data_IF_953131872526
#
_entry.id   IF_953131872526
#
_cell.length_a   1.000
_cell.length_b   1.000
_cell.length_c   1.000
_cell.angle_alpha   90.00
_cell.angle_beta   90.00
_cell.angle_gamma   90.00
#
_symmetry.space_group_name_H-M   'P 1'
#
loop_
_entity.id
_entity.type
_entity.pdbx_description
1 polymer ?
#
# COMPACT_ATOMS: atom_id res chain seq x y z
N UNK A 1 -26.97 56.65 -53.50
CA UNK A 1 -27.01 56.38 -52.41
C UNK A 1 -28.19 56.37 -51.28
N UNK A 2 -29.37 56.20 -51.64
CA UNK A 2 -30.29 56.01 -51.15
C UNK A 2 -30.47 54.40 -51.15
N UNK A 3 -30.25 53.51 -51.28
CA UNK A 3 -30.56 52.11 -52.07
C UNK A 3 -29.64 51.13 -50.09
N UNK A 4 -28.72 51.52 -49.82
CA UNK A 4 -27.93 51.01 -48.64
C UNK A 4 -28.53 52.08 -47.43
N UNK A 5 -29.34 52.77 -47.48
CA UNK A 5 -30.09 53.13 -46.30
C UNK A 5 -31.06 52.58 -46.00
N UNK A 6 -32.14 52.43 -47.22
CA UNK A 6 -33.41 51.55 -47.31
C UNK A 6 -32.69 49.97 -46.66
N UNK A 7 -31.63 49.29 -47.19
CA UNK A 7 -31.53 48.03 -47.00
C UNK A 7 -31.48 48.01 -45.56
N UNK A 8 -30.38 49.12 -44.98
CA UNK A 8 -29.93 49.27 -43.21
C UNK A 8 -31.02 49.44 -42.56
N UNK A 9 -32.61 50.21 -43.05
CA UNK A 9 -33.30 50.25 -42.25
C UNK A 9 -34.51 48.71 -42.31
N UNK A 10 -34.34 48.28 -42.83
CA UNK A 10 -34.89 46.67 -43.52
C UNK A 10 -34.18 45.72 -42.40
N UNK A 11 -32.96 45.31 -42.42
CA UNK A 11 -32.10 44.90 -41.60
C UNK A 11 -32.47 45.47 -39.54
N UNK A 12 -34.04 45.00 -39.58
CA UNK A 12 -34.50 45.22 -38.44
C UNK A 12 -33.96 45.36 -37.44
N UNK A 13 -33.96 46.54 -36.60
CA UNK A 13 -33.45 46.61 -35.44
C UNK A 13 -34.19 45.41 -34.29
N UNK A 14 -35.08 44.52 -34.65
CA UNK A 14 -35.65 43.04 -34.50
C UNK A 14 -34.56 42.02 -34.54
N UNK A 15 -34.17 42.39 -35.99
CA UNK A 15 -32.62 40.99 -36.38
C UNK A 15 -31.48 40.98 -35.61
N UNK A 16 -30.90 42.81 -34.92
CA UNK A 16 -30.22 43.08 -34.26
C UNK A 16 -30.11 42.36 -32.92
N UNK A 17 -31.43 42.69 -32.06
CA UNK A 17 -31.94 42.26 -30.91
C UNK A 17 -32.05 40.71 -30.92
N UNK A 18 -32.33 40.37 -31.70
CA UNK A 18 -33.18 38.89 -31.84
C UNK A 18 -31.05 38.21 -32.14
N UNK A 19 -30.66 38.34 -33.09
CA UNK A 19 -28.92 38.13 -32.56
C UNK A 19 -28.14 37.89 -31.67
N UNK A 20 -28.63 39.74 -30.86
CA UNK A 20 -27.72 39.83 -29.56
C UNK A 20 -28.38 39.31 -28.36
N UNK A 21 -29.35 38.70 -28.48
CA UNK A 21 -29.78 37.86 -27.44
C UNK A 21 -29.44 36.34 -27.40
N UNK A 22 -29.89 35.80 -28.67
CA UNK A 22 -29.22 34.23 -28.99
C UNK A 22 -27.61 34.40 -28.53
N UNK A 23 -27.13 35.52 -29.24
CA UNK A 23 -25.70 35.38 -28.69
C UNK A 23 -25.24 35.51 -26.96
N UNK A 24 -26.00 36.30 -26.32
CA UNK A 24 -26.17 36.16 -24.68
C UNK A 24 -26.38 34.81 -24.12
N UNK A 25 -27.68 34.04 -24.78
CA UNK A 25 -27.90 32.78 -24.22
C UNK A 25 -26.61 31.53 -24.35
N UNK A 26 -25.97 31.79 -25.85
CA UNK A 26 -24.84 31.14 -25.73
C UNK A 26 -23.45 31.04 -25.28
N UNK A 27 -23.44 32.85 -25.03
CA UNK A 27 -22.37 32.90 -23.69
C UNK A 27 -22.75 32.33 -22.40
N UNK A 28 -24.13 32.23 -22.30
CA UNK A 28 -24.36 32.14 -20.31
C UNK A 28 -24.19 30.44 -20.58
N UNK A 29 -24.58 29.72 -21.63
CA UNK A 29 -24.72 28.14 -21.91
C UNK A 29 -23.40 28.02 -21.88
N UNK A 30 -22.34 28.91 -22.50
CA UNK A 30 -20.82 28.24 -22.40
C UNK A 30 -20.31 28.71 -20.43
N UNK A 31 -20.40 29.45 -20.04
CA UNK A 31 -20.17 29.90 -18.89
C UNK A 31 -21.00 28.68 -17.90
N UNK A 32 -22.15 28.46 -17.81
CA UNK A 32 -22.53 27.62 -17.37
C UNK A 32 -21.85 25.65 -17.99
N UNK A 33 -21.63 25.75 -18.73
CA UNK A 33 -20.70 24.54 -18.81
C UNK A 33 -19.33 24.08 -18.47
N UNK A 34 -19.04 25.65 -18.33
CA UNK A 34 -17.29 26.03 -17.99
C UNK A 34 -17.37 25.52 -16.48
N UNK A 35 -18.42 26.16 -15.24
CA UNK A 35 -18.56 26.00 -14.37
C UNK A 35 -18.93 24.38 -13.98
N UNK A 36 -19.66 23.99 -14.84
CA UNK A 36 -19.93 22.44 -14.57
C UNK A 36 -18.98 21.47 -14.09
N UNK A 37 -17.93 21.74 -15.67
CA UNK A 37 -16.93 21.00 -15.54
C UNK A 37 -15.54 21.49 -14.91
N UNK A 38 -15.81 22.59 -13.91
CA UNK A 38 -14.82 23.36 -13.26
C UNK A 38 -15.30 22.60 -11.58
N UNK A 39 -16.86 22.41 -12.04
CA UNK A 39 -16.96 21.62 -10.07
C UNK A 39 -16.97 20.12 -9.96
N UNK A 40 -17.04 19.69 -11.57
CA UNK A 40 -16.76 18.01 -11.74
C UNK A 40 -15.28 17.75 -11.78
N UNK A 41 -14.25 18.31 -12.25
CA UNK A 41 -13.06 18.55 -11.73
C UNK A 41 -12.53 18.82 -10.39
N UNK A 42 -12.97 19.55 -9.74
CA UNK A 42 -12.50 19.85 -8.46
C UNK A 42 -12.85 18.83 -7.15
N UNK A 43 -14.72 18.58 -8.06
CA UNK A 43 -15.00 17.71 -6.90
C UNK A 43 -14.46 16.30 -7.23
N UNK A 44 -14.13 15.81 -8.54
CA UNK A 44 -13.05 14.82 -8.62
C UNK A 44 -12.52 14.55 -8.14
N UNK A 45 -11.19 15.51 -8.09
CA UNK A 45 -9.92 15.73 -7.46
C UNK A 45 -9.92 15.22 -5.91
N UNK A 46 -11.02 15.91 -5.07
CA UNK A 46 -11.05 16.19 -4.32
C UNK A 46 -11.65 14.73 -3.22
N UNK A 47 -12.61 13.72 -4.44
CA UNK A 47 -13.01 12.58 -3.42
C UNK A 47 -12.07 12.06 -4.15
N UNK A 48 -10.67 11.91 -5.27
CA UNK A 48 -9.56 11.04 -5.32
C UNK A 48 -9.05 11.74 -4.24
N UNK A 49 -8.44 12.25 -4.01
CA UNK A 49 -7.75 13.00 -2.18
C UNK A 49 -8.54 12.68 -1.07
N UNK A 50 -9.44 12.15 -1.03
CA UNK A 50 -10.51 11.54 0.39
C UNK A 50 -10.42 10.06 0.34
N UNK A 51 -10.22 9.51 -0.99
CA UNK A 51 -9.71 7.94 -1.32
C UNK A 51 -8.69 7.51 -0.69
N UNK A 52 -7.72 8.11 -1.42
CA UNK A 52 -6.23 8.09 -1.09
C UNK A 52 -6.11 8.32 0.19
N UNK A 53 -7.09 9.79 1.13
CA UNK A 53 -5.94 9.72 2.38
C UNK A 53 -6.70 8.41 3.45
N UNK A 54 -8.22 8.30 2.86
CA UNK A 54 -8.48 6.56 3.54
C UNK A 54 -7.77 5.94 3.31
N UNK A 55 -7.33 5.42 2.57
CA UNK A 55 -7.09 4.46 1.86
C UNK A 55 -4.73 4.07 2.73
N UNK A 56 -4.77 5.70 3.01
CA UNK A 56 -3.17 5.63 3.85
C UNK A 56 -3.55 6.03 5.22
N UNK A 57 -4.80 6.18 5.24
CA UNK A 57 -5.12 6.54 6.58
C UNK A 57 -5.81 4.93 7.13
N UNK A 58 -6.30 4.08 6.56
CA UNK A 58 -5.92 2.89 7.02
C UNK A 58 -4.92 1.93 7.00
N UNK A 59 -3.59 2.91 6.34
CA UNK A 59 -2.44 1.83 6.54
C UNK A 59 -1.91 1.93 7.92
N UNK A 60 -1.91 0.70 8.58
CA UNK A 60 -1.48 0.98 10.06
C UNK A 60 -0.07 1.32 9.97
N UNK A 61 0.37 2.51 10.54
CA UNK A 61 2.05 3.23 10.54
C UNK A 61 1.92 3.05 12.12
N UNK A 62 2.87 1.99 12.58
CA UNK A 62 3.39 1.91 14.40
C UNK A 62 4.35 3.23 14.36
N UNK A 63 4.97 3.50 13.59
CA UNK A 63 6.13 4.29 13.72
C UNK A 63 5.66 6.12 13.16
N UNK A 64 5.78 6.71 13.91
CA UNK A 64 6.00 8.05 13.79
C UNK A 64 6.60 8.88 12.28
N UNK A 65 5.76 9.78 12.24
CA UNK A 65 6.90 10.36 11.02
C UNK A 65 8.20 10.76 11.17
N UNK A 66 8.50 10.80 12.41
CA UNK A 66 10.01 11.07 12.85
C UNK A 66 10.70 9.93 12.99
N UNK A 67 9.74 8.95 13.26
CA UNK A 67 10.95 7.52 12.87
C UNK A 67 11.13 7.12 12.31
N UNK A 68 10.31 7.57 11.24
CA UNK A 68 10.10 6.58 9.80
C UNK A 68 11.37 7.36 9.00
N UNK A 69 11.42 8.83 9.35
CA UNK A 69 12.35 9.71 8.74
C UNK A 69 13.91 9.46 9.10
N UNK A 70 14.01 8.47 10.43
CA UNK A 70 15.26 7.84 10.71
C UNK A 70 15.60 6.44 10.25
N UNK A 71 14.55 6.03 9.69
CA UNK A 71 14.86 4.54 9.45
C UNK A 71 15.43 4.89 7.76
N UNK A 72 16.65 4.17 7.25
CA UNK A 72 17.74 3.91 6.22
C UNK A 72 17.51 2.53 5.96
N UNK A 73 17.50 2.29 4.86
CA UNK A 73 16.77 0.85 4.40
C UNK A 73 17.64 0.99 2.94
N UNK A 74 18.67 -0.03 3.22
CA UNK A 74 19.89 -0.99 2.01
C UNK A 74 19.27 -1.93 1.47
N UNK A 75 18.78 -2.00 0.54
CA UNK A 75 18.43 -3.35 -0.32
C UNK A 75 19.75 -4.15 -1.27
N UNK A 76 19.83 -5.15 -1.09
CA UNK A 76 20.64 -6.20 -2.10
C UNK A 76 20.37 -6.90 -2.72
N UNK A 77 20.61 -5.94 -4.04
CA UNK A 77 20.00 -6.97 -5.34
C UNK A 77 21.02 -7.62 -5.99
N UNK A 78 22.64 -7.73 -5.67
CA UNK A 78 23.70 -8.13 -6.43
C UNK A 78 24.30 -9.11 -5.66
N UNK A 79 24.93 -10.12 -6.47
CA UNK A 79 25.42 -11.57 -6.04
C UNK A 79 27.01 -10.54 -5.44
N UNK A 80 27.56 -9.63 -5.85
CA UNK A 80 28.83 -8.77 -5.64
C UNK A 80 28.86 -8.18 -4.45
N UNK A 81 27.35 -7.70 -4.27
CA UNK A 81 27.13 -6.92 -3.37
C UNK A 81 27.37 -8.12 -1.77
N UNK A 82 26.41 -9.23 -2.03
CA UNK A 82 26.27 -9.91 -0.79
C UNK A 82 27.73 -10.63 -0.14
N UNK A 83 28.51 -10.80 -0.92
CA UNK A 83 29.65 -11.13 -0.88
C UNK A 83 30.86 -9.81 0.48
N UNK A 84 30.41 -8.82 0.19
CA UNK A 84 31.03 -7.36 0.93
C UNK A 84 30.39 -7.11 1.87
N UNK A 85 28.63 -7.56 2.25
CA UNK A 85 27.73 -7.46 3.21
C UNK A 85 28.03 -7.55 4.58
N UNK A 86 28.64 -7.93 4.91
CA UNK A 86 29.01 -8.42 6.31
C UNK A 86 30.02 -7.28 6.60
N UNK A 87 31.01 -6.90 5.90
CA UNK A 87 32.15 -5.71 6.11
C UNK A 87 31.38 -4.44 6.30
N UNK A 88 30.41 -3.99 5.39
CA UNK A 88 29.50 -3.32 5.12
C UNK A 88 28.59 -2.97 6.11
N UNK A 89 27.83 -4.03 6.76
CA UNK A 89 26.87 -3.98 7.89
C UNK A 89 27.81 -3.93 9.35
N UNK A 90 29.10 -4.19 9.30
CA UNK A 90 30.11 -3.67 10.21
C UNK A 90 30.42 -2.31 10.44
N UNK A 91 30.65 -2.39 9.26
CA UNK A 91 31.28 -0.24 9.20
C UNK A 91 30.37 0.40 9.38
N UNK A 92 29.11 0.40 9.09
CA UNK A 92 27.87 0.73 9.31
C UNK A 92 27.21 1.02 10.83
N UNK A 93 27.51 -0.51 11.26
CA UNK A 93 26.65 -0.53 12.64
C UNK A 93 28.16 0.11 13.65
N UNK A 94 29.44 0.61 13.38
CA UNK A 94 30.60 1.08 13.69
C UNK A 94 29.75 2.64 14.20
N UNK A 95 28.93 3.18 13.05
CA UNK A 95 28.38 4.84 13.25
C UNK A 95 27.89 4.77 14.93
N UNK A 96 27.70 5.92 15.59
CA UNK A 96 27.34 6.08 16.96
C UNK A 96 25.51 6.31 16.89
N UNK A 97 25.53 6.66 15.63
CA UNK A 97 24.21 7.34 15.24
C UNK A 97 23.26 6.13 15.06
N UNK A 98 23.37 5.12 14.77
CA UNK A 98 23.15 3.66 14.28
C UNK A 98 22.44 2.94 15.79
N UNK A 99 21.27 3.27 16.27
CA UNK A 99 20.96 2.60 16.99
C UNK A 99 20.61 1.39 17.75
N UNK A 100 20.12 1.11 16.27
CA UNK A 100 19.16 -0.29 15.78
C UNK A 100 19.13 -0.49 14.77
N UNK A 101 18.53 -2.20 14.57
CA UNK A 101 18.89 -2.66 13.17
C UNK A 101 18.01 -4.10 13.08
N UNK A 102 17.50 -4.37 11.74
CA UNK A 102 16.62 -5.67 11.79
C UNK A 102 17.26 -5.90 9.95
N UNK A 103 16.58 -7.04 9.51
CA UNK A 103 16.83 -7.46 8.45
C UNK A 103 15.48 -8.06 7.92
N UNK A 104 14.95 -8.17 6.49
CA UNK A 104 14.21 -8.82 5.98
C UNK A 104 14.68 -9.43 4.46
N UNK A 105 13.91 -10.61 4.04
CA UNK A 105 14.09 -11.10 2.61
C UNK A 105 12.98 -10.40 1.93
N UNK A 106 11.66 -10.61 1.89
CA UNK A 106 10.57 -10.03 1.86
C UNK A 106 10.32 -8.62 2.79
N UNK A 107 9.69 -7.75 2.31
CA UNK A 107 9.06 -6.55 3.27
C UNK A 107 7.64 -6.12 2.73
N UNK A 108 6.92 -5.58 3.49
CA UNK A 108 5.56 -4.43 2.73
C UNK A 108 5.77 -3.94 2.22
N UNK A 109 7.40 -3.05 1.69
CA UNK A 109 7.91 -2.45 1.00
C UNK A 109 8.04 -3.02 -0.54
N UNK A 110 8.08 -4.45 -0.63
CA UNK A 110 9.04 -4.98 -1.60
C UNK A 110 7.74 -4.77 -2.84
N UNK A 111 8.22 -4.08 -4.12
CA UNK A 111 7.59 -4.28 -5.28
C UNK A 111 7.17 -5.43 -5.80
N UNK A 112 7.50 -6.44 -4.87
CA UNK A 112 7.25 -7.74 -5.84
C UNK A 112 6.60 -8.82 -4.79
N UNK A 113 5.19 -8.77 -4.49
CA UNK A 113 4.72 -9.72 -3.03
C UNK A 113 4.98 -11.76 -3.30
N UNK A 114 5.41 -11.93 -2.64
CA UNK A 114 5.29 -12.92 -2.44
C UNK A 114 4.28 -13.76 -1.73
N UNK A 115 3.52 -15.06 -2.39
CA UNK A 115 2.47 -15.34 -1.80
C UNK A 115 2.78 -17.26 -2.07
N UNK A 116 2.11 -17.40 -0.61
CA UNK A 116 1.90 -18.86 -0.30
C UNK A 116 0.41 -18.81 -0.81
N UNK A 117 0.45 -20.55 -0.90
CA UNK A 117 -0.54 -21.21 -0.76
C UNK A 117 -1.38 -21.79 0.08
N UNK A 118 -2.71 -21.30 1.02
CA UNK A 118 -3.06 -21.72 1.77
C UNK A 118 -3.76 -23.43 1.64
N UNK A 119 -3.27 -24.12 2.46
CA UNK A 119 -4.45 -25.81 2.08
C UNK A 119 -5.06 -26.41 3.36
N UNK A 120 -6.11 -26.55 3.00
CA UNK A 120 -7.12 -27.08 4.08
C UNK A 120 -7.56 -29.31 3.42
N UNK A 121 -7.16 -29.97 4.24
CA UNK A 121 -7.70 -31.39 3.64
C UNK A 121 -7.17 -31.62 2.07
N UNK A 122 -5.71 -31.36 1.96
CA UNK A 122 -4.93 -31.27 0.62
C UNK A 122 -5.78 -30.17 -0.59
N UNK A 123 -6.74 -29.44 -0.23
CA UNK A 123 -6.97 -28.63 -1.17
C UNK A 123 -6.43 -27.34 -0.54
N UNK A 124 -6.37 -26.76 -2.30
CA UNK A 124 -6.11 -24.95 -1.96
C UNK A 124 -7.54 -24.65 -1.78
N UNK A 125 -6.83 -23.50 -0.42
CA UNK A 125 -8.30 -22.33 -0.05
C UNK A 125 -8.35 -21.06 -0.18
N UNK A 126 -6.71 -20.41 -0.88
CA UNK A 126 -6.93 -19.23 -0.76
C UNK A 126 -5.50 -19.05 -1.14
N UNK A 127 -4.76 -17.78 -1.46
CA UNK A 127 -3.12 -17.32 -1.49
C UNK A 127 -3.18 -16.59 -0.12
N UNK A 128 -2.25 -16.52 0.61
CA UNK A 128 -1.72 -15.62 1.89
C UNK A 128 -0.62 -15.08 1.44
N UNK A 129 -0.15 -13.87 1.66
CA UNK A 129 0.89 -12.72 1.16
C UNK A 129 1.87 -13.25 2.34
N UNK A 130 3.73 -13.53 2.06
CA UNK A 130 4.32 -14.37 2.63
C UNK A 130 5.08 -12.70 3.27
N UNK A 131 5.46 -13.01 4.27
CA UNK A 131 6.94 -12.03 4.68
C UNK A 131 7.58 -12.96 5.88
N UNK A 132 9.26 -12.41 4.80
CA UNK A 132 10.45 -13.11 5.57
C UNK A 132 10.95 -12.02 6.38
N UNK A 133 11.75 -12.34 7.43
CA UNK A 133 12.46 -11.06 7.96
C UNK A 133 12.75 -11.70 9.63
N UNK A 134 14.00 -11.28 10.28
CA UNK A 134 14.21 -11.57 11.72
C UNK A 134 13.11 -11.20 12.81
N UNK A 135 12.90 -12.15 13.75
CA UNK A 135 11.92 -11.99 14.71
C UNK A 135 12.17 -10.32 15.30
N UNK A 136 13.24 -9.64 15.32
CA UNK A 136 13.56 -8.15 15.98
C UNK A 136 12.69 -7.55 14.90
N UNK A 137 11.80 -7.73 13.46
CA UNK A 137 11.73 -6.87 12.81
C UNK A 137 9.97 -6.49 13.67
N UNK A 138 9.59 -7.38 14.48
CA UNK A 138 8.07 -6.82 15.21
C UNK A 138 9.04 -5.61 16.09
N UNK A 139 9.65 -5.92 16.76
CA UNK A 139 10.33 -4.81 17.79
C UNK A 139 10.39 -3.48 17.00
N UNK A 140 11.25 -3.55 15.92
CA UNK A 140 11.97 -2.87 15.38
C UNK A 140 11.05 -1.56 14.66
N UNK A 141 10.34 -2.15 13.80
CA UNK A 141 8.84 -1.70 13.80
C UNK A 141 7.66 -1.02 14.82
N UNK A 142 7.60 -1.68 15.60
CA UNK A 142 6.39 -1.19 16.48
C UNK A 142 5.89 -2.08 16.62
N UNK A 143 5.50 -3.19 15.68
CA UNK A 143 4.35 -3.90 14.77
C UNK A 143 3.65 -5.00 16.31
N UNK A 144 2.45 -4.56 16.74
CA UNK A 144 2.14 -5.27 17.64
C UNK A 144 1.80 -6.59 17.37
N UNK A 145 2.20 -7.77 18.57
CA UNK A 145 2.22 -9.09 18.10
C UNK A 145 1.84 -9.55 19.47
N UNK A 146 1.22 -10.42 19.34
CA UNK A 146 0.69 -11.86 20.19
C UNK A 146 1.57 -13.13 20.37
N UNK A 147 2.06 -13.57 20.75
CA UNK A 147 2.72 -15.32 20.83
C UNK A 147 4.29 -14.96 21.43
N UNK A 148 5.06 -16.05 21.76
CA UNK A 148 5.83 -16.16 21.76
C UNK A 148 7.16 -15.45 20.79
N UNK A 149 7.84 -14.84 20.85
CA UNK A 149 9.45 -14.56 19.93
C UNK A 149 10.10 -15.65 19.94
N UNK A 150 10.30 -16.57 18.37
CA UNK A 150 10.81 -17.61 17.99
C UNK A 150 12.27 -17.42 18.16
N UNK A 151 13.20 -18.21 18.27
CA UNK A 151 14.25 -17.47 17.99
C UNK A 151 15.04 -17.93 16.68
N UNK A 152 15.64 -17.32 15.90
CA UNK A 152 16.12 -16.64 14.29
C UNK A 152 16.10 -18.02 13.73
N UNK A 153 16.75 -18.94 14.04
CA UNK A 153 17.51 -20.04 13.51
C UNK A 153 16.12 -21.56 13.88
N UNK A 154 14.73 -21.14 14.33
CA UNK A 154 13.45 -21.93 14.68
C UNK A 154 13.12 -21.85 13.18
N UNK A 155 13.07 -23.34 12.64
CA UNK A 155 12.42 -23.89 11.45
C UNK A 155 11.21 -24.04 11.64
N UNK A 156 9.92 -23.95 11.08
CA UNK A 156 8.53 -24.58 10.79
C UNK A 156 8.23 -23.87 11.71
N UNK A 157 7.95 -22.84 11.81
CA UNK A 157 6.99 -21.84 12.71
C UNK A 157 6.85 -20.88 11.66
N UNK A 158 5.35 -20.10 12.38
CA UNK A 158 4.94 -18.93 11.92
C UNK A 158 3.73 -17.99 12.20
N UNK A 159 4.25 -16.60 12.06
CA UNK A 159 3.47 -15.70 12.81
C UNK A 159 2.09 -15.07 11.71
N UNK A 160 0.65 -15.27 12.18
CA UNK A 160 -0.02 -14.98 11.27
C UNK A 160 -0.99 -13.55 11.27
N UNK A 161 -1.30 -13.31 10.51
CA UNK A 161 -2.31 -11.53 10.53
C UNK A 161 -3.33 -11.76 11.50
N UNK A 162 -3.83 -11.02 11.87
CA UNK A 162 -5.35 -10.97 12.26
C UNK A 162 -6.56 -11.49 11.09
N UNK A 163 -6.43 -10.58 9.88
CA UNK A 163 -7.50 -11.84 9.27
C UNK A 163 -7.23 -12.58 9.09
N UNK A 164 -5.88 -13.16 8.55
CA UNK A 164 -5.92 -15.14 8.18
C UNK A 164 -5.90 -15.94 9.65
N UNK A 165 -5.93 -15.41 10.95
CA UNK A 165 -6.36 -16.51 12.18
C UNK A 165 -7.95 -16.18 12.47
N UNK A 166 -8.49 -15.24 11.08
CA UNK A 166 -10.26 -15.25 11.43
C UNK A 166 -10.53 -16.34 10.16
N UNK A 167 -9.98 -15.98 9.27
CA UNK A 167 -10.14 -17.41 8.23
C UNK A 167 -9.99 -18.66 8.78
N UNK A 168 -8.54 -19.18 9.10
CA UNK A 168 -8.24 -20.36 10.13
C UNK A 168 -9.20 -20.51 10.78
N UNK A 169 -10.09 -19.57 11.95
CA UNK A 169 -11.21 -20.13 12.58
C UNK A 169 -12.22 -20.49 11.71
N UNK A 170 -12.69 -19.73 10.76
CA UNK A 170 -13.49 -20.09 10.10
C UNK A 170 -13.57 -21.69 9.55
N UNK A 171 -12.56 -22.07 9.10
CA UNK A 171 -12.34 -23.58 8.84
C UNK A 171 -11.34 -24.24 9.84
N UNK A 172 -11.77 -23.61 11.36
CA UNK A 172 -11.62 -24.86 12.60
C UNK A 172 -10.16 -25.42 12.18
N UNK A 173 -9.08 -24.65 12.40
CA UNK A 173 -8.13 -25.31 12.22
C UNK A 173 -7.02 -24.14 13.36
N UNK A 174 -6.43 -24.94 13.87
CA UNK A 174 -6.29 -24.24 15.30
C UNK A 174 -4.12 -24.86 15.55
N UNK A 175 -3.35 -24.43 15.68
CA UNK A 175 -2.34 -24.24 16.57
C UNK A 175 -1.48 -25.07 15.30
N UNK A 176 -1.74 -25.18 14.16
CA UNK A 176 -0.79 -25.33 12.71
C UNK A 176 -1.48 -24.81 11.48
N UNK A 177 -0.56 -24.77 10.45
CA UNK A 177 -1.18 -24.68 8.88
C UNK A 177 -0.92 -25.07 8.12
N UNK A 178 -1.01 -25.63 6.94
CA UNK A 178 -0.45 -26.02 5.94
C UNK A 178 -0.40 -25.01 4.92
N UNK A 179 1.26 -24.50 4.12
CA UNK A 179 0.99 -23.54 3.34
C UNK A 179 1.79 -24.33 2.10
N UNK A 180 1.86 -24.45 0.23
CA UNK A 180 2.49 -24.83 -0.21
C UNK A 180 2.76 -26.16 0.45
N UNK A 181 2.29 -27.28 1.07
CA UNK A 181 2.32 -28.32 1.14
C UNK A 181 3.28 -28.84 2.58
N UNK A 182 3.88 -27.43 3.32
CA UNK A 182 4.53 -27.69 4.14
C UNK A 182 3.82 -27.33 5.56
N UNK A 183 3.90 -28.20 6.60
CA UNK A 183 3.13 -27.50 7.97
C UNK A 183 4.02 -26.82 8.72
N UNK A 184 2.92 -25.40 9.38
CA UNK A 184 4.43 -24.90 9.97
C UNK A 184 3.14 -24.79 11.24
N UNK A 185 3.92 -24.84 12.52
CA UNK A 185 3.33 -24.32 14.24
C UNK A 185 2.80 -22.60 13.77
N UNK A 186 1.56 -22.31 14.65
CA UNK A 186 1.10 -21.02 14.80
C UNK A 186 2.47 -20.80 15.97
N UNK A 187 3.23 -19.54 15.94
CA UNK A 187 3.74 -18.82 17.08
C UNK A 187 3.41 -17.66 17.73
N UNK A 188 2.43 -17.18 16.82
CA UNK A 188 1.56 -15.97 17.60
C UNK A 188 0.38 -15.04 16.17
N UNK A 189 0.09 -13.97 16.56
CA UNK A 189 -0.65 -13.65 15.90
C UNK A 189 0.12 -12.34 15.38
N UNK A 190 -0.33 -11.12 14.70
CA UNK A 190 0.02 -10.02 14.24
C UNK A 190 -0.55 -9.02 13.81
N UNK A 191 -0.66 -7.67 14.23
CA UNK A 191 -1.46 -6.39 13.46
C UNK A 191 -0.41 -6.43 11.98
N UNK A 192 -1.28 -6.43 10.52
CA UNK A 192 -0.58 -6.25 9.58
C UNK A 192 -0.40 -4.71 9.40
N UNK A 193 0.59 -4.75 9.00
CA UNK A 193 1.08 -3.02 8.25
C UNK A 193 0.43 -2.82 7.40
N UNK A 194 -0.13 -3.74 6.74
CA UNK A 194 -0.82 -3.10 5.16
C UNK A 194 -2.48 -3.64 5.21
N UNK A 195 -3.35 -2.54 4.61
CA UNK A 195 -4.43 -2.82 3.85
C UNK A 195 -4.59 -3.64 2.69
N UNK A 196 -3.49 -4.54 2.30
CA UNK A 196 -3.13 -5.41 1.04
C UNK A 196 -4.16 -6.78 1.74
N UNK A 197 -3.79 -7.12 2.99
CA UNK A 197 -4.44 -8.24 3.37
C UNK A 197 -5.73 -8.27 3.20
N UNK A 198 -6.38 -7.04 2.48
CA UNK A 198 -7.68 -6.77 2.49
C UNK A 198 -8.11 -6.95 0.58
N UNK A 199 -7.19 -7.27 -0.08
CA UNK A 199 -7.29 -7.49 -1.63
C UNK A 199 -7.81 -8.23 -1.53
N UNK A 200 -8.65 -8.61 -2.62
CA UNK A 200 -9.77 -9.86 -2.87
C UNK A 200 -9.13 -11.09 -3.20
N UNK A 201 -7.65 -10.96 -3.82
CA UNK A 201 -6.87 -12.63 -3.82
C UNK A 201 -6.10 -12.51 -2.61
N UNK A 202 -5.95 -12.24 -1.56
CA UNK A 202 -4.98 -12.58 -0.22
C UNK A 202 -6.67 -12.95 1.18
N UNK A 203 -5.79 -14.13 1.56
CA UNK A 203 -6.53 -14.32 3.22
C UNK A 203 -6.27 -14.16 4.07
N UNK A 204 -5.33 -13.03 3.88
CA UNK A 204 -4.46 -12.41 4.73
C UNK A 204 -2.92 -12.56 4.51
N UNK A 205 -1.94 -12.42 5.42
CA UNK A 205 -0.84 -12.20 5.29
C UNK A 205 0.03 -13.29 6.96
N UNK A 206 1.55 -13.73 6.44
CA UNK A 206 1.89 -15.02 7.64
C UNK A 206 3.61 -14.25 7.07
N UNK A 207 3.95 -14.13 8.48
CA UNK A 207 5.25 -13.58 9.05
C UNK A 207 6.13 -15.18 9.19
N UNK A 208 7.03 -15.26 8.29
CA UNK A 208 8.50 -16.60 8.53
C UNK A 208 9.49 -15.90 8.49
N UNK A 209 10.14 -16.56 9.86
CA UNK A 209 11.53 -16.27 10.49
C UNK A 209 12.29 -16.72 9.74
N UNK A 210 13.13 -15.43 9.20
CA UNK A 210 14.05 -16.41 8.05
C UNK A 210 15.56 -15.30 8.52
N UNK A 211 16.96 -16.07 8.32
CA UNK A 211 18.00 -15.37 8.67
C UNK A 211 19.13 -15.09 7.82
N UNK A 212 18.45 -15.41 6.22
CA UNK A 212 18.24 -14.71 5.11
C UNK A 212 18.05 -13.57 4.61
N UNK A 213 18.36 -12.27 4.67
CA UNK A 213 18.11 -11.29 4.43
C UNK A 213 18.28 -10.44 2.92
N UNK A 214 17.49 -9.38 2.49
CA UNK A 214 18.01 -9.03 1.47
C UNK A 214 17.94 -7.16 1.46
N UNK A 215 17.06 -7.08 2.39
CA UNK A 215 17.08 -5.53 2.65
C UNK A 215 17.22 -5.02 4.51
N UNK A 216 18.16 -4.34 4.83
CA UNK A 216 18.47 -3.63 5.98
C UNK A 216 18.00 -2.84 6.37
N UNK A 217 17.29 -2.74 7.62
CA UNK A 217 16.85 -1.24 8.16
C UNK A 217 17.82 -0.78 9.69
N UNK A 218 18.08 0.59 9.46
CA UNK A 218 19.12 1.17 10.86
C UNK A 218 17.91 1.76 10.74
N UNK A 219 18.37 1.71 12.33
CA UNK A 219 17.54 3.32 13.14
C UNK A 219 18.38 3.98 13.63
#
# INVERSE_FOLDING_TARGET
ILYPIYRLRRLSVLHSVVQRQKRHVFRNFMIALQLAISILFTGGVFGITLLFNEMFEGMYRPLSTEEENRVISISVNTICMQKNMDAILSDIQSLSEITDRTSAFNTFDADVYTYMTYMKDGKPRGNVMMIQAEPHYFEFFKIPFSGKLVDKDAQGFVYISEQFKEQLQRDSIAGSVTLDGKEYRIAGTYRALNREDTQSSSVGSVFLVNPQAYTYYFK
#
